data_IF_755549765216
#
_entry.id   IF_755549765216
#
_cell.length_a   1.000
_cell.length_b   1.000
_cell.length_c   1.000
_cell.angle_alpha   90.00
_cell.angle_beta   90.00
_cell.angle_gamma   90.00
#
_symmetry.space_group_name_H-M   'P 1'
#
loop_
_entity.id
_entity.type
_entity.pdbx_description
1 polymer ?
#
# COMPACT_ATOMS: atom_id res chain seq x y z
N UNK A 1 -36.71 -92.11 0.56
CA UNK A 1 -36.61 -91.10 -0.51
C UNK A 1 -36.51 -89.90 -0.34
N UNK A 2 -35.71 -88.98 -0.22
CA UNK A 2 -36.17 -87.79 0.12
C UNK A 2 -35.68 -86.78 -0.81
N UNK A 3 -35.63 -85.84 -1.73
CA UNK A 3 -35.03 -85.05 -2.49
C UNK A 3 -34.83 -83.60 -1.96
N UNK A 4 -33.33 -83.32 -2.07
CA UNK A 4 -32.93 -82.06 -1.84
C UNK A 4 -33.01 -80.97 -2.89
N UNK A 5 -33.84 -80.31 -2.27
CA UNK A 5 -33.63 -79.12 -3.33
C UNK A 5 -32.62 -77.71 -2.96
N UNK A 6 -31.69 -77.91 -3.85
CA UNK A 6 -30.32 -76.73 -3.70
C UNK A 6 -31.17 -75.41 -4.68
N UNK A 7 -30.88 -74.44 -3.79
CA UNK A 7 -31.47 -72.98 -3.92
C UNK A 7 -30.18 -72.36 -4.66
N UNK A 8 -29.92 -72.07 -5.95
CA UNK A 8 -28.95 -71.28 -6.22
C UNK A 8 -28.67 -69.76 -5.89
N UNK A 9 -27.61 -69.02 -5.19
CA UNK A 9 -27.93 -67.43 -4.63
C UNK A 9 -27.31 -66.83 -6.39
N UNK A 10 -27.86 -66.39 -7.13
CA UNK A 10 -27.11 -65.87 -8.05
C UNK A 10 -26.64 -63.72 -7.28
N UNK A 11 -25.37 -63.50 -7.21
CA UNK A 11 -25.01 -62.49 -6.51
C UNK A 11 -25.25 -61.44 -7.92
N UNK A 12 -25.74 -60.53 -7.54
CA UNK A 12 -25.76 -59.49 -8.82
C UNK A 12 -24.46 -58.49 -8.55
N UNK A 13 -23.65 -58.80 -9.10
CA UNK A 13 -22.44 -57.59 -9.05
C UNK A 13 -22.77 -56.16 -9.52
N UNK A 14 -23.02 -55.43 -8.61
CA UNK A 14 -23.20 -54.03 -9.06
C UNK A 14 -21.81 -53.38 -9.39
N UNK A 15 -21.60 -53.31 -10.93
CA UNK A 15 -20.34 -52.75 -10.95
C UNK A 15 -20.53 -50.77 -10.95
N UNK A 16 -20.46 -50.46 -10.07
CA UNK A 16 -19.71 -48.78 -9.80
C UNK A 16 -18.86 -48.70 -10.97
N UNK A 17 -19.38 -47.99 -12.10
CA UNK A 17 -18.31 -47.06 -12.58
C UNK A 17 -17.74 -46.02 -11.80
N UNK A 18 -16.92 -45.28 -11.34
CA UNK A 18 -16.43 -44.14 -10.47
C UNK A 18 -15.75 -43.19 -11.80
N UNK A 19 -16.86 -42.40 -12.32
CA UNK A 19 -16.38 -41.20 -13.62
C UNK A 19 -15.15 -40.45 -12.53
N UNK A 20 -13.99 -40.82 -13.23
CA UNK A 20 -12.98 -39.66 -12.59
C UNK A 20 -12.94 -38.18 -12.96
N UNK A 21 -13.99 -37.49 -12.85
CA UNK A 21 -13.84 -36.32 -13.35
C UNK A 21 -12.63 -36.13 -13.24
N UNK A 22 -11.55 -35.30 -14.35
CA UNK A 22 -10.58 -35.31 -14.66
C UNK A 22 -10.91 -33.35 -14.37
N UNK A 23 -10.44 -33.46 -13.31
CA UNK A 23 -10.63 -31.58 -12.62
C UNK A 23 -9.43 -31.21 -13.42
N UNK A 24 -9.56 -31.02 -14.66
CA UNK A 24 -8.62 -30.08 -15.43
C UNK A 24 -8.23 -28.79 -14.21
N UNK A 25 -6.95 -28.48 -13.66
CA UNK A 25 -7.03 -27.30 -13.09
C UNK A 25 -7.08 -25.75 -13.77
N UNK A 26 -8.01 -25.06 -13.73
CA UNK A 26 -8.18 -23.89 -14.31
C UNK A 26 -6.97 -23.08 -14.66
N UNK A 27 -6.75 -22.89 -15.44
CA UNK A 27 -5.70 -22.12 -15.54
C UNK A 27 -5.38 -20.67 -14.52
N UNK A 28 -4.49 -20.35 -13.66
CA UNK A 28 -3.78 -19.82 -13.01
C UNK A 28 -4.89 -17.87 -13.43
N UNK A 29 -4.56 -17.19 -12.35
CA UNK A 29 -4.81 -15.80 -12.75
C UNK A 29 -3.42 -15.21 -12.29
N UNK A 30 -2.74 -14.60 -13.55
CA UNK A 30 -1.44 -14.34 -12.70
C UNK A 30 -1.54 -12.77 -12.49
N UNK A 31 -0.64 -12.67 -11.40
CA UNK A 31 -0.62 -10.82 -11.41
C UNK A 31 0.78 -10.77 -10.92
N UNK A 32 1.34 -9.89 -11.58
CA UNK A 32 2.40 -9.41 -11.85
C UNK A 32 2.51 -8.32 -10.38
N UNK A 33 3.51 -8.61 -9.69
CA UNK A 33 3.63 -7.69 -8.39
C UNK A 33 5.50 -7.35 -8.57
N UNK A 34 5.23 -5.40 -9.18
CA UNK A 34 6.27 -5.04 -9.37
C UNK A 34 6.97 -3.99 -7.70
N UNK A 35 7.54 -4.98 -7.28
CA UNK A 35 7.53 -3.82 -6.24
C UNK A 35 9.47 -3.91 -5.22
N UNK A 36 10.15 -2.80 -5.06
CA UNK A 36 11.97 -3.02 -4.65
C UNK A 36 11.84 -4.00 -3.93
N UNK A 37 12.37 -4.94 -3.98
CA UNK A 37 13.25 -6.21 -3.06
C UNK A 37 14.45 -5.63 -2.71
N UNK A 38 15.23 -5.06 -3.11
CA UNK A 38 16.21 -4.15 -2.88
C UNK A 38 16.92 -2.98 -2.75
N UNK A 39 17.37 -2.40 -2.03
CA UNK A 39 17.69 -0.66 -1.25
C UNK A 39 17.66 -0.06 -0.45
N UNK A 40 16.75 0.49 -0.43
CA UNK A 40 16.53 1.69 0.40
C UNK A 40 14.86 1.41 0.82
N UNK A 41 14.22 1.03 -0.19
CA UNK A 41 13.12 1.00 -0.14
C UNK A 41 12.08 -1.07 -0.03
N UNK A 42 13.34 -1.74 0.45
CA UNK A 42 13.33 -3.13 0.39
C UNK A 42 12.23 -3.69 1.54
N UNK A 43 12.33 -2.89 2.64
CA UNK A 43 11.29 -2.93 3.93
C UNK A 43 10.22 -2.63 3.25
N UNK A 44 9.65 -1.40 2.52
CA UNK A 44 8.44 -1.17 2.12
C UNK A 44 7.96 -2.76 0.72
N UNK A 45 8.65 -3.22 0.50
CA UNK A 45 8.62 -4.29 -0.91
C UNK A 45 8.07 -5.31 0.23
N UNK A 46 9.13 -5.56 1.16
CA UNK A 46 8.83 -6.47 1.87
C UNK A 46 7.17 -7.03 2.42
N UNK A 47 7.12 -5.70 3.10
CA UNK A 47 5.56 -5.69 3.38
C UNK A 47 4.67 -6.10 2.17
N UNK A 48 4.79 -5.30 0.86
CA UNK A 48 3.74 -5.67 -0.30
C UNK A 48 3.57 -6.77 0.02
N UNK A 49 5.07 -7.53 -0.68
CA UNK A 49 4.90 -9.00 -0.92
C UNK A 49 4.37 -9.88 0.23
N UNK A 50 4.56 -9.43 1.22
CA UNK A 50 3.95 -10.66 2.22
C UNK A 50 2.25 -10.14 2.82
N UNK A 51 2.07 -8.98 2.08
CA UNK A 51 0.50 -8.85 2.11
C UNK A 51 -0.36 -9.86 1.20
N UNK A 52 0.59 -9.47 -0.41
CA UNK A 52 -0.18 -10.28 -1.23
C UNK A 52 0.10 -12.09 -1.50
N UNK A 53 1.11 -12.35 -0.84
CA UNK A 53 1.16 -13.59 -0.40
C UNK A 53 -0.11 -14.27 0.21
N UNK A 54 -0.49 -13.44 1.73
CA UNK A 54 -1.17 -13.85 2.65
C UNK A 54 -2.62 -13.86 2.55
N UNK A 55 -2.99 -12.78 1.37
CA UNK A 55 -4.66 -12.64 0.28
C UNK A 55 -4.67 -13.95 -0.60
N UNK A 56 -3.31 -14.34 -0.62
CA UNK A 56 -3.35 -15.04 -2.22
C UNK A 56 -3.95 -16.53 -1.93
N UNK A 57 -2.94 -17.15 -0.50
CA UNK A 57 -3.09 -18.08 0.20
C UNK A 57 -4.24 -18.32 1.09
N UNK A 58 -5.08 -17.45 1.64
CA UNK A 58 -6.22 -17.44 1.80
C UNK A 58 -7.46 -17.53 0.55
N UNK A 59 -7.10 -16.76 -0.37
CA UNK A 59 -8.04 -16.90 -1.47
C UNK A 59 -8.18 -18.17 -2.37
N UNK A 60 -7.18 -18.44 -2.28
CA UNK A 60 -6.59 -19.81 -3.21
C UNK A 60 -7.16 -21.19 -2.16
N UNK A 61 -6.91 -21.05 -0.87
CA UNK A 61 -7.40 -22.13 -0.06
C UNK A 61 -8.76 -22.07 0.32
N UNK A 62 -9.50 -21.22 -0.04
CA UNK A 62 -11.27 -21.16 -0.60
C UNK A 62 -11.85 -20.93 -1.69
N UNK A 63 -10.75 -21.79 -2.73
CA UNK A 63 -11.14 -22.16 -3.85
C UNK A 63 -11.02 -21.09 -5.14
N UNK A 64 -10.05 -20.21 -4.91
CA UNK A 64 -9.58 -19.01 -5.36
C UNK A 64 -10.67 -18.33 -5.87
N UNK A 65 -10.75 -17.66 -7.46
CA UNK A 65 -11.72 -16.94 -7.86
C UNK A 65 -12.86 -17.57 -8.56
N UNK A 66 -14.10 -17.65 -9.12
CA UNK A 66 -14.51 -18.30 -9.99
C UNK A 66 -13.58 -20.12 -10.18
N UNK A 67 -13.06 -20.58 -9.29
CA UNK A 67 -12.43 -21.85 -9.84
C UNK A 67 -11.14 -22.03 -10.09
N UNK A 68 -10.14 -20.84 -10.23
CA UNK A 68 -8.93 -19.95 -10.22
C UNK A 68 -8.75 -19.69 -9.51
N UNK A 69 -7.15 -20.33 -8.91
CA UNK A 69 -6.40 -19.80 -8.37
C UNK A 69 -5.51 -18.39 -8.56
N UNK A 70 -5.37 -17.41 -7.89
CA UNK A 70 -4.60 -16.89 -8.36
C UNK A 70 -2.71 -17.29 -8.27
N UNK A 71 -2.17 -16.81 -9.17
CA UNK A 71 -0.49 -17.12 -9.10
C UNK A 71 0.26 -15.30 -9.22
N UNK A 72 1.26 -15.52 -8.14
CA UNK A 72 1.98 -14.16 -7.75
C UNK A 72 3.62 -14.17 -8.68
N UNK A 73 3.42 -13.33 -9.42
CA UNK A 73 5.59 -13.14 -10.37
C UNK A 73 5.66 -11.99 -9.64
N UNK A 74 7.22 -11.88 -9.16
CA UNK A 74 7.36 -10.87 -8.34
C UNK A 74 8.19 -10.52 -8.98
N UNK A 75 8.74 -8.97 -9.76
CA UNK A 75 10.18 -8.49 -10.32
C UNK A 75 10.11 -7.14 -9.03
N UNK A 76 11.41 -7.06 -8.76
CA UNK A 76 12.61 -6.45 -7.89
C UNK A 76 12.28 -4.58 -9.30
N UNK A 77 11.72 -3.76 -8.41
CA UNK A 77 11.90 -2.18 -9.17
C UNK A 77 12.98 -1.24 -8.93
N UNK A 78 13.50 -1.71 -8.06
CA UNK A 78 14.91 -1.08 -7.45
C UNK A 78 14.59 0.28 -6.97
N UNK A 79 13.38 0.40 -6.38
CA UNK A 79 12.61 1.86 -6.88
C UNK A 79 13.05 3.02 -7.91
N UNK A 80 13.10 2.17 -8.79
CA UNK A 80 13.52 3.18 -10.21
C UNK A 80 12.91 2.89 -11.40
N UNK A 81 11.91 3.90 -11.88
CA UNK A 81 11.43 3.85 -13.00
C UNK A 81 11.92 3.21 -14.37
N UNK A 82 12.77 2.86 -14.91
CA UNK A 82 13.17 3.08 -16.08
C UNK A 82 13.00 1.22 -15.27
N UNK A 83 13.53 0.89 -14.53
CA UNK A 83 14.12 -0.91 -14.38
C UNK A 83 12.25 -1.17 -13.84
N UNK A 84 11.32 -0.64 -13.33
CA UNK A 84 10.02 -1.04 -13.34
C UNK A 84 9.48 -1.24 -14.48
N UNK A 85 9.36 -0.47 -14.98
CA UNK A 85 9.21 -0.34 -16.62
C UNK A 85 9.83 -1.54 -17.22
N UNK A 86 10.86 -1.83 -17.49
CA UNK A 86 11.64 -3.30 -17.87
C UNK A 86 11.23 -4.94 -17.09
N UNK A 87 10.61 -4.64 -16.41
CA UNK A 87 10.79 -5.67 -15.58
C UNK A 87 8.97 -5.54 -15.86
N UNK A 88 7.82 -4.83 -15.50
CA UNK A 88 6.71 -4.85 -16.03
C UNK A 88 6.46 -5.18 -17.67
N UNK A 89 7.47 -5.13 -18.32
CA UNK A 89 7.48 -5.22 -19.44
C UNK A 89 7.58 -7.01 -19.82
N UNK A 90 8.62 -7.43 -19.44
CA UNK A 90 9.37 -8.69 -18.88
C UNK A 90 7.65 -9.51 -18.44
N UNK A 91 6.73 -9.20 -17.69
CA UNK A 91 5.62 -9.87 -16.92
C UNK A 91 4.38 -10.01 -17.87
N UNK A 92 4.54 -8.48 -18.86
CA UNK A 92 3.36 -8.54 -19.37
C UNK A 92 3.50 -9.39 -20.94
N UNK A 93 4.77 -9.46 -21.06
CA UNK A 93 4.90 -10.19 -22.85
C UNK A 93 5.18 -11.46 -22.60
N UNK A 94 6.25 -11.97 -21.80
CA UNK A 94 6.77 -13.24 -21.72
C UNK A 94 5.90 -13.63 -20.18
N UNK A 95 5.50 -13.14 -19.34
CA UNK A 95 4.91 -13.95 -18.35
C UNK A 95 3.53 -14.51 -18.28
N UNK A 96 3.12 -13.05 -19.55
CA UNK A 96 1.48 -12.72 -19.78
C UNK A 96 0.25 -12.55 -18.53
N UNK A 97 1.20 -12.11 -17.70
CA UNK A 97 0.35 -11.27 -16.54
C UNK A 97 -1.38 -10.52 -16.97
N UNK A 98 -2.38 -11.11 -16.03
CA UNK A 98 -3.25 -10.56 -16.08
C UNK A 98 -3.60 -9.22 -15.56
N UNK A 99 -3.03 -8.93 -14.37
CA UNK A 99 -3.04 -7.78 -13.68
C UNK A 99 -1.16 -7.50 -13.10
N UNK A 100 -1.36 -6.35 -12.99
CA UNK A 100 -0.17 -5.46 -12.24
C UNK A 100 -0.17 -4.66 -10.86
N UNK A 101 0.37 -4.66 -9.86
CA UNK A 101 0.43 -4.19 -8.78
C UNK A 101 1.87 -3.99 -8.42
N UNK A 102 2.02 -2.82 -7.14
CA UNK A 102 3.06 -3.53 -6.24
C UNK A 102 4.16 -1.96 -6.77
N UNK A 103 4.01 -1.17 -7.29
CA UNK A 103 4.81 -0.25 -7.73
C UNK A 103 4.52 0.89 -6.62
N UNK A 104 6.33 1.24 -5.95
CA UNK A 104 6.53 1.84 -4.71
C UNK A 104 6.72 3.22 -5.43
N UNK A 105 7.97 3.55 -6.08
CA UNK A 105 7.89 5.16 -6.61
C UNK A 105 7.07 5.24 -7.42
N UNK A 106 6.23 6.81 -6.74
CA UNK A 106 5.55 7.02 -7.78
C UNK A 106 5.80 7.27 -9.22
N UNK A 107 7.04 7.91 -9.41
CA UNK A 107 7.88 7.76 -11.30
C UNK A 107 7.84 6.63 -11.69
N UNK A 108 7.75 5.16 -11.23
CA UNK A 108 7.70 3.80 -11.31
C UNK A 108 6.29 3.50 -12.20
N UNK A 109 5.36 4.28 -11.02
CA UNK A 109 3.59 3.86 -10.84
C UNK A 109 3.11 4.63 -12.23
N UNK A 110 3.46 6.09 -12.53
CA UNK A 110 3.44 6.80 -13.71
C UNK A 110 3.82 6.17 -15.02
N UNK A 111 5.38 5.60 -14.89
CA UNK A 111 5.18 5.27 -15.97
C UNK A 111 4.67 3.55 -16.64
N UNK A 112 5.05 2.73 -15.20
CA UNK A 112 4.19 1.54 -15.40
C UNK A 112 2.67 2.01 -15.98
N UNK A 113 2.01 2.93 -15.17
CA UNK A 113 0.61 2.89 -15.76
C UNK A 113 0.70 3.30 -17.33
N UNK A 114 1.23 3.99 -18.20
CA UNK A 114 1.25 4.13 -19.39
C UNK A 114 1.67 2.77 -19.87
N UNK A 115 2.78 2.19 -19.55
CA UNK A 115 2.92 0.89 -20.28
C UNK A 115 1.47 0.26 -19.68
N UNK A 116 0.65 -0.38 -18.98
CA UNK A 116 -0.68 -1.37 -18.41
C UNK A 116 -1.56 -0.87 -19.59
N UNK A 117 -1.51 0.97 -19.35
CA UNK A 117 -2.46 1.69 -20.84
C UNK A 117 -2.30 1.15 -21.92
N UNK A 118 -1.61 1.24 -22.92
CA UNK A 118 -0.73 0.11 -23.68
C UNK A 118 -0.68 -1.34 -24.53
N UNK A 119 -1.01 -1.96 -23.19
CA UNK A 119 -1.18 -3.40 -23.06
C UNK A 119 -2.33 -4.04 -22.55
N UNK A 120 -3.79 -2.92 -22.35
CA UNK A 120 -5.34 -3.35 -22.21
C UNK A 120 -4.82 -3.54 -20.73
N UNK A 121 -3.80 -3.62 -19.98
CA UNK A 121 -3.77 -4.01 -18.45
C UNK A 121 -4.25 -3.57 -17.24
N UNK A 122 -4.79 -3.19 -16.45
CA UNK A 122 -4.80 -2.70 -15.20
C UNK A 122 -3.69 -2.71 -14.34
N UNK A 123 -3.22 -1.49 -13.30
CA UNK A 123 -2.15 -1.17 -12.64
C UNK A 123 -3.03 -0.99 -11.39
N UNK A 124 -2.67 -1.78 -10.44
CA UNK A 124 -3.26 -0.74 -9.04
C UNK A 124 -2.25 -0.38 -8.20
N UNK A 125 -1.74 0.63 -7.49
CA UNK A 125 -0.95 0.66 -6.63
C UNK A 125 -1.60 1.14 -5.66
N UNK A 126 -1.06 0.22 -4.19
CA UNK A 126 -0.94 0.08 -3.20
C UNK A 126 -0.19 0.99 -2.08
N UNK A 127 0.83 1.52 -2.67
CA UNK A 127 1.92 2.02 -2.09
C UNK A 127 2.44 3.67 -2.54
N UNK A 128 2.00 3.99 -3.91
CA UNK A 128 2.26 5.50 -4.50
C UNK A 128 1.66 6.29 -3.98
N UNK A 129 2.38 7.49 -3.39
CA UNK A 129 1.69 8.53 -2.59
C UNK A 129 1.64 10.14 -3.53
N UNK A 130 2.15 10.52 -4.73
CA UNK A 130 2.20 11.24 -5.51
C UNK A 130 0.53 11.63 -5.83
N UNK A 131 0.05 12.61 -6.00
CA UNK A 131 -1.38 13.51 -5.51
C UNK A 131 -1.76 12.97 -7.91
N UNK A 132 -0.47 13.15 -8.71
CA UNK A 132 -0.64 13.79 -9.87
C UNK A 132 -1.19 11.90 -10.08
N UNK A 133 -0.94 10.62 -9.99
CA UNK A 133 -1.49 9.58 -10.12
C UNK A 133 -2.59 8.89 -10.62
N UNK A 134 -3.89 9.84 -9.64
CA UNK A 134 -5.08 9.46 -9.60
C UNK A 134 -5.77 11.32 -9.91
N UNK A 135 -5.15 12.57 -10.14
CA UNK A 135 -4.94 13.44 -10.87
C UNK A 135 -4.67 14.10 -11.98
N UNK A 136 -3.77 14.67 -12.40
CA UNK A 136 -3.49 15.77 -13.14
C UNK A 136 -3.04 14.76 -14.29
N UNK A 137 -2.15 13.49 -13.89
CA UNK A 137 -1.62 12.32 -14.87
C UNK A 137 -2.83 11.20 -14.65
N UNK A 138 -3.78 11.47 -14.30
CA UNK A 138 -4.89 10.01 -13.85
C UNK A 138 -5.01 9.25 -14.96
N UNK A 139 -4.81 8.08 -15.76
CA UNK A 139 -5.25 6.90 -16.10
C UNK A 139 -6.38 5.91 -16.07
N UNK A 140 -6.76 5.27 -16.96
CA UNK A 140 -8.06 4.85 -16.96
C UNK A 140 -7.98 3.92 -16.62
N UNK A 141 -6.77 3.15 -16.91
CA UNK A 141 -6.11 1.48 -16.03
C UNK A 141 -5.55 1.83 -15.32
N UNK A 142 -5.44 2.87 -14.31
CA UNK A 142 -4.65 2.78 -12.86
C UNK A 142 -5.42 3.45 -12.14
N UNK A 143 -5.54 2.39 -10.75
CA UNK A 143 -6.12 2.41 -9.83
C UNK A 143 -5.56 2.78 -8.12
N UNK A 144 -5.73 3.14 -7.47
CA UNK A 144 -4.96 3.08 -6.56
C UNK A 144 -6.01 3.23 -4.74
N UNK A 145 -5.47 2.43 -4.24
CA UNK A 145 -6.22 1.49 -3.04
C UNK A 145 -6.03 2.36 -1.90
N UNK A 146 -4.87 2.85 -1.47
CA UNK A 146 -4.05 3.59 -0.42
C UNK A 146 -4.56 5.36 -0.20
N UNK A 147 -4.36 5.81 0.54
CA UNK A 147 -4.54 7.14 0.90
C UNK A 147 -2.73 8.01 -0.07
N UNK A 148 -3.61 8.92 -0.52
CA UNK A 148 -2.67 9.89 -1.38
C UNK A 148 -1.76 10.79 -0.55
N UNK A 149 -0.55 11.40 -0.66
CA UNK A 149 -0.38 12.47 -0.32
C UNK A 149 -1.23 13.74 0.31
N UNK A 150 -2.06 13.92 -0.42
CA UNK A 150 -3.37 15.39 0.26
C UNK A 150 -4.06 14.36 0.88
N UNK A 151 -4.48 13.33 1.11
CA UNK A 151 -5.52 12.85 2.42
C UNK A 151 -4.82 12.81 3.33
N UNK A 152 -3.19 12.49 3.40
CA UNK A 152 -2.03 12.40 4.43
C UNK A 152 -2.19 14.16 5.26
N UNK A 153 -1.71 14.33 4.58
CA UNK A 153 -1.59 15.86 4.33
C UNK A 153 -2.38 16.65 5.03
N UNK A 154 -3.57 17.13 4.55
CA UNK A 154 -4.96 16.99 5.03
C UNK A 154 -5.06 17.03 6.17
N UNK A 155 -5.35 15.48 6.78
CA UNK A 155 -5.72 14.77 8.17
C UNK A 155 -4.58 14.83 9.17
N UNK A 156 -2.89 15.11 8.81
CA UNK A 156 -1.83 15.31 9.87
C UNK A 156 -2.16 16.86 10.04
N UNK A 157 -2.29 17.78 9.21
CA UNK A 157 -1.95 19.24 9.64
C UNK A 157 -3.28 19.91 10.20
N UNK A 158 -4.41 19.28 9.91
CA UNK A 158 -5.45 19.47 10.23
C UNK A 158 -5.31 19.22 12.05
N UNK A 159 -5.29 18.37 12.13
CA UNK A 159 -5.05 17.79 13.52
C UNK A 159 -3.64 18.07 14.25
N UNK A 160 -3.04 18.58 13.66
CA UNK A 160 -1.04 19.16 14.23
C UNK A 160 -2.02 21.17 14.44
N UNK A 161 -2.43 21.31 13.97
CA UNK A 161 -2.82 23.05 14.18
C UNK A 161 -3.56 23.12 15.36
N UNK A 162 -4.47 21.63 15.75
CA UNK A 162 -5.33 21.60 16.81
C UNK A 162 -5.08 21.54 18.06
N UNK A 163 -4.26 20.61 18.11
CA UNK A 163 -3.26 19.65 18.84
C UNK A 163 -1.94 20.39 19.32
N UNK A 164 -0.76 20.80 18.46
CA UNK A 164 0.44 21.35 18.35
C UNK A 164 0.50 23.13 18.59
N UNK A 165 0.91 23.52 19.46
CA UNK A 165 1.37 25.26 19.46
C UNK A 165 2.37 25.91 18.43
N UNK A 166 3.04 24.96 18.28
CA UNK A 166 4.20 25.44 17.30
C UNK A 166 3.91 25.67 15.58
N UNK A 167 4.52 26.70 15.45
CA UNK A 167 3.67 27.22 13.72
C UNK A 167 5.00 27.27 12.52
N UNK A 168 6.54 27.21 13.25
CA UNK A 168 7.42 27.17 12.09
C UNK A 168 7.74 25.22 11.83
N UNK A 169 7.74 25.70 10.40
CA UNK A 169 7.87 24.21 9.83
C UNK A 169 8.57 24.10 8.90
N UNK A 170 9.58 23.24 9.42
CA UNK A 170 10.67 22.94 7.71
C UNK A 170 10.66 21.58 7.50
N UNK A 171 10.67 21.07 6.31
CA UNK A 171 10.23 19.93 5.39
C UNK A 171 11.87 19.58 4.88
N UNK A 172 12.05 18.25 4.52
CA UNK A 172 12.66 17.23 4.19
C UNK A 172 12.45 16.20 3.34
N UNK A 173 12.57 15.88 2.28
CA UNK A 173 11.76 14.94 1.65
C UNK A 173 12.89 14.47 0.78
N UNK A 174 12.74 12.92 -0.21
CA UNK A 174 13.72 12.58 -1.44
C UNK A 174 13.54 13.12 -2.57
N UNK A 175 14.36 13.42 -3.22
CA UNK A 175 14.40 14.18 -4.30
C UNK A 175 13.93 13.96 -5.60
N UNK A 176 12.16 13.34 -5.73
CA UNK A 176 11.79 12.52 -6.62
C UNK A 176 10.66 13.07 -6.64
N UNK A 177 9.88 12.42 -7.67
CA UNK A 177 8.23 13.09 -7.72
C UNK A 177 6.85 13.03 -6.35
N UNK A 178 7.71 11.79 -5.47
CA UNK A 178 7.26 11.62 -4.32
C UNK A 178 6.86 12.54 -3.27
N UNK A 179 8.21 12.36 -3.04
CA UNK A 179 8.82 13.40 -2.26
C UNK A 179 8.75 14.93 -2.24
N UNK A 180 8.68 15.87 -3.55
CA UNK A 180 8.32 16.93 -4.00
C UNK A 180 6.76 17.25 -3.97
N UNK A 181 5.94 15.92 -4.79
CA UNK A 181 4.74 16.67 -4.33
C UNK A 181 3.84 16.20 -2.65
N UNK A 182 4.65 15.42 -1.87
CA UNK A 182 4.27 15.45 -0.16
C UNK A 182 4.88 16.41 0.17
N UNK A 183 5.75 17.36 0.14
CA UNK A 183 6.26 18.59 0.51
C UNK A 183 5.48 19.19 0.49
N UNK A 184 5.12 19.62 -1.11
CA UNK A 184 4.24 20.72 -1.64
C UNK A 184 2.67 20.60 -1.07
N UNK A 185 2.26 19.05 -0.88
CA UNK A 185 0.91 19.06 0.06
C UNK A 185 0.84 20.10 1.13
N UNK A 186 1.89 19.90 2.30
CA UNK A 186 1.84 20.04 3.40
C UNK A 186 2.46 21.58 3.42
N UNK A 187 2.96 21.90 2.60
CA UNK A 187 3.50 23.39 2.27
C UNK A 187 2.33 24.57 2.22
N UNK A 188 1.26 23.86 1.44
CA UNK A 188 -0.48 24.08 0.92
C UNK A 188 -1.07 24.14 2.14
N UNK A 189 -1.05 22.95 2.82
CA UNK A 189 -1.75 23.09 3.79
C UNK A 189 -1.42 23.65 4.98
N UNK A 190 0.00 24.10 5.31
CA UNK A 190 0.21 24.56 6.46
C UNK A 190 0.31 26.40 6.14
N UNK A 191 0.28 26.70 4.60
CA UNK A 191 -0.01 28.27 4.45
C UNK A 191 -1.64 28.60 4.56
N UNK A 192 -2.43 27.36 4.35
CA UNK A 192 -3.46 27.28 4.56
C UNK A 192 -4.18 27.83 5.99
N UNK A 193 -3.24 26.95 6.78
CA UNK A 193 -3.76 27.06 8.23
C UNK A 193 -3.10 28.25 9.11
N UNK A 194 -2.40 29.17 8.40
CA UNK A 194 -1.63 30.24 8.46
C UNK A 194 0.08 30.17 9.35
N UNK A 195 0.38 29.01 9.29
CA UNK A 195 1.69 28.45 9.63
C UNK A 195 2.64 28.67 8.91
N UNK A 196 4.01 28.92 9.58
CA UNK A 196 5.37 29.75 8.62
C UNK A 196 6.19 28.66 7.92
N UNK A 197 6.22 28.15 6.95
CA UNK A 197 6.97 27.61 6.14
C UNK A 197 8.97 28.08 6.29
N UNK A 198 9.52 27.47 6.84
CA UNK A 198 11.12 27.90 7.07
C UNK A 198 12.02 27.23 6.61
N UNK A 199 11.70 26.79 4.84
CA UNK A 199 12.01 26.16 4.36
C UNK A 199 12.40 24.21 3.91
N UNK A 200 12.82 24.39 3.25
CA UNK A 200 12.72 22.89 2.62
C UNK A 200 13.98 22.30 2.19
N UNK A 201 14.37 20.69 2.11
CA UNK A 201 15.37 20.30 1.54
C UNK A 201 15.37 19.28 0.91
N UNK A 202 16.15 18.65 -0.26
CA UNK A 202 15.60 17.25 -1.22
C UNK A 202 17.13 16.43 -1.05
N UNK A 203 17.44 15.62 -0.18
CA UNK A 203 18.58 14.75 -0.44
C UNK A 203 17.96 13.61 -1.52
N UNK A 204 19.16 13.25 -2.05
CA UNK A 204 18.87 12.27 -3.68
C UNK A 204 17.96 10.66 -2.60
N UNK A 205 16.91 10.69 -3.00
CA UNK A 205 16.94 8.76 -2.63
C UNK A 205 17.76 7.95 -2.64
N UNK A 206 17.73 7.95 -1.03
CA UNK A 206 18.90 6.62 -0.79
C UNK A 206 20.26 7.47 -0.23
N UNK A 207 19.72 8.23 0.26
CA UNK A 207 21.21 9.12 0.99
C UNK A 207 21.28 8.14 2.23
N UNK A 208 22.88 8.48 2.35
CA UNK A 208 23.78 7.75 3.66
C UNK A 208 23.88 8.63 4.78
N UNK A 209 23.93 9.99 3.85
CA UNK A 209 24.72 10.92 4.88
C UNK A 209 23.12 12.04 4.58
N UNK A 210 22.97 12.65 5.62
CA UNK A 210 21.82 13.81 5.98
C UNK A 210 22.41 15.32 6.63
N UNK A 211 24.10 15.10 7.06
CA UNK A 211 24.57 15.93 7.86
C UNK A 211 24.82 17.38 6.66
N UNK A 212 24.78 17.58 5.76
CA UNK A 212 24.71 18.91 5.23
C UNK A 212 23.27 19.03 5.29
N UNK A 213 22.75 18.52 6.01
CA UNK A 213 21.34 19.54 5.90
C UNK A 213 20.76 19.75 7.30
N UNK A 214 22.42 19.43 8.43
CA UNK A 214 21.51 19.81 9.56
C UNK A 214 22.08 21.13 9.98
N UNK A 215 22.56 21.83 9.39
CA UNK A 215 22.83 23.19 9.62
C UNK A 215 21.68 24.33 9.51
N UNK A 216 21.16 23.82 8.08
CA UNK A 216 19.86 24.78 7.54
C UNK A 216 18.55 24.08 8.49
N UNK A 217 18.33 23.12 8.68
CA UNK A 217 17.12 22.79 9.64
C UNK A 217 17.27 23.60 11.29
N UNK A 218 18.84 23.34 11.76
CA UNK A 218 19.02 24.58 12.69
C UNK A 218 19.15 26.07 12.58
N UNK A 219 19.04 26.47 11.43
CA UNK A 219 19.17 27.95 11.41
C UNK A 219 17.90 28.66 10.96
N UNK A 220 16.96 27.30 10.69
CA UNK A 220 15.56 27.54 10.20
C UNK A 220 14.89 27.49 11.71
N UNK A 221 15.34 27.21 12.85
CA UNK A 221 14.62 26.92 14.35
C UNK A 221 13.07 26.69 14.21
N UNK A 222 12.88 25.25 13.51
CA UNK A 222 11.47 24.83 12.98
C UNK A 222 11.03 24.28 14.76
N UNK A 223 9.71 24.61 14.73
CA UNK A 223 9.13 23.94 15.86
C UNK A 223 8.50 22.71 15.34
N UNK A 224 8.51 22.34 14.04
CA UNK A 224 7.53 21.25 13.38
C UNK A 224 9.23 20.74 12.63
N UNK A 225 9.26 19.50 12.67
CA UNK A 225 10.12 19.17 11.22
C UNK A 225 8.98 18.50 10.40
N UNK A 226 8.68 18.29 9.12
CA UNK A 226 7.82 17.41 8.27
C UNK A 226 8.67 16.31 7.20
N UNK A 227 8.93 15.38 7.45
CA UNK A 227 9.47 14.56 6.60
C UNK A 227 8.38 13.51 5.60
N UNK A 228 8.99 13.34 4.43
CA UNK A 228 8.72 12.86 3.26
C UNK A 228 9.34 11.85 3.12
N UNK A 229 10.43 11.41 3.84
CA UNK A 229 11.43 10.18 3.72
C UNK A 229 10.62 9.17 4.08
N UNK A 230 11.11 7.73 3.26
CA UNK A 230 10.76 6.63 3.88
C UNK A 230 11.67 5.30 4.00
N UNK A 231 11.19 4.31 4.72
CA UNK A 231 12.05 2.78 4.20
C UNK A 231 13.03 3.02 5.37
N UNK A 232 14.60 2.91 4.47
CA UNK A 232 15.69 2.77 5.34
C UNK A 232 16.60 4.69 5.37
N UNK A 233 15.56 5.55 4.33
CA UNK A 233 16.00 6.51 4.34
C UNK A 233 15.59 7.78 5.31
N UNK A 234 14.63 6.99 5.98
CA UNK A 234 14.12 8.10 7.15
C UNK A 234 14.93 7.74 9.06
N UNK A 235 14.72 5.86 8.57
CA UNK A 235 15.57 5.61 9.37
C UNK A 235 17.17 6.46 9.78
N UNK A 236 17.93 6.49 8.68
CA UNK A 236 18.90 7.34 8.80
C UNK A 236 18.61 9.13 9.39
N UNK A 237 17.82 9.48 8.39
CA UNK A 237 17.50 10.93 9.16
C UNK A 237 16.90 10.89 10.36
N UNK A 238 16.42 10.51 10.93
CA UNK A 238 15.49 10.52 12.47
C UNK A 238 17.27 10.34 13.68
N UNK A 239 18.26 9.26 13.00
CA UNK A 239 19.33 8.61 14.08
C UNK A 239 20.06 9.98 13.69
N UNK A 240 20.57 10.80 12.28
CA UNK A 240 21.42 11.52 12.52
C UNK A 240 20.59 12.93 12.97
N UNK A 241 19.09 13.21 13.18
CA UNK A 241 18.41 14.29 13.84
C UNK A 241 19.01 14.48 15.23
N UNK A 242 19.28 13.38 15.86
CA UNK A 242 19.42 12.73 17.30
C UNK A 242 21.15 13.16 17.69
N UNK A 243 22.10 12.36 16.56
CA UNK A 243 22.97 12.45 16.45
C UNK A 243 23.55 13.92 16.70
N UNK A 244 23.01 14.68 16.12
CA UNK A 244 23.26 16.09 15.98
C UNK A 244 22.48 17.02 16.87
N UNK A 245 22.12 16.40 17.64
CA UNK A 245 21.06 17.39 18.85
C UNK A 245 20.44 18.23 18.44
N UNK A 246 19.63 17.80 17.40
CA UNK A 246 18.43 18.15 16.87
C UNK A 246 17.22 18.25 17.33
N UNK A 247 17.21 16.61 17.91
CA UNK A 247 15.75 16.77 18.61
C UNK A 247 15.99 16.94 20.03
N UNK A 248 14.21 17.67 20.39
CA UNK A 248 14.30 18.09 22.00
C UNK A 248 13.05 18.02 22.23
N UNK A 249 12.83 17.99 23.17
CA UNK A 249 11.25 18.09 23.97
C UNK A 249 9.90 18.81 23.37
N UNK A 250 10.89 20.01 23.02
CA UNK A 250 10.00 21.13 22.18
C UNK A 250 9.68 20.86 20.77
N UNK A 251 9.89 20.31 19.75
CA UNK A 251 10.55 19.65 18.52
C UNK A 251 9.17 18.77 18.12
N UNK A 252 8.68 18.72 17.32
CA UNK A 252 7.73 18.07 16.47
C UNK A 252 8.17 17.41 15.74
N UNK A 253 8.36 15.83 15.61
CA UNK A 253 8.61 15.26 14.24
C UNK A 253 7.12 14.65 13.74
N UNK A 254 7.15 14.75 12.51
CA UNK A 254 5.62 14.98 11.89
C UNK A 254 6.08 14.22 10.42
N UNK A 255 5.13 13.25 9.56
CA UNK A 255 5.44 13.05 8.21
C UNK A 255 4.82 12.35 7.34
N UNK A 256 5.06 11.86 6.21
CA UNK A 256 4.59 11.14 5.29
C UNK A 256 3.81 9.41 5.95
N UNK A 257 2.65 8.85 6.21
CA UNK A 257 2.56 7.89 5.97
C UNK A 257 3.83 6.93 5.70
N UNK A 258 4.02 5.90 6.58
CA UNK A 258 5.35 4.86 6.41
C UNK A 258 6.44 4.96 6.14
N UNK A 259 6.80 6.63 6.47
CA UNK A 259 8.31 7.09 7.02
C UNK A 259 8.81 6.27 8.18
N UNK A 260 7.99 5.94 9.73
CA UNK A 260 7.57 5.41 10.33
C UNK A 260 6.58 4.68 10.42
N UNK A 261 7.52 2.74 10.16
CA UNK A 261 6.74 2.03 10.62
C UNK A 261 6.92 0.51 11.01
N UNK A 262 6.05 -0.38 11.11
CA UNK A 262 6.69 -1.62 12.26
C UNK A 262 7.73 -2.19 11.51
N UNK A 263 8.45 -2.06 10.39
CA UNK A 263 9.53 -2.84 10.14
C UNK A 263 10.95 -2.28 10.51
N UNK A 264 11.00 -0.51 10.65
CA UNK A 264 11.27 0.59 10.76
C UNK A 264 11.99 0.97 11.76
N UNK A 265 10.90 1.10 13.28
CA UNK A 265 10.75 1.49 14.14
C UNK A 265 12.00 1.38 15.23
N UNK A 266 11.90 0.09 15.38
CA UNK A 266 13.33 -0.44 16.30
C UNK A 266 15.02 -0.05 15.31
N UNK A 267 14.89 0.38 14.77
CA UNK A 267 16.01 0.40 13.82
C UNK A 267 16.72 1.40 14.29
N UNK A 268 15.45 3.16 14.67
CA UNK A 268 16.01 4.14 14.83
C UNK A 268 16.71 4.20 16.24
N UNK A 269 16.36 3.40 17.29
CA UNK A 269 17.18 4.05 18.60
C UNK A 269 16.26 4.74 19.66
N UNK A 270 14.99 4.81 19.25
CA UNK A 270 14.64 6.02 19.72
C UNK A 270 14.31 7.36 19.21
N UNK A 271 14.79 7.37 17.92
CA UNK A 271 15.07 8.39 17.10
C UNK A 271 13.84 8.82 17.16
N UNK A 272 12.24 8.08 16.79
CA UNK A 272 11.64 8.09 15.89
C UNK A 272 9.82 8.26 16.97
N UNK A 273 10.65 8.82 18.38
CA UNK A 273 9.69 8.37 19.78
C UNK A 273 9.14 9.54 19.10
N UNK A 274 7.47 9.93 19.74
CA UNK A 274 6.96 10.90 19.20
C UNK A 274 6.65 11.05 18.28
N UNK A 275 6.65 10.26 16.93
CA UNK A 275 6.98 11.18 15.68
C UNK A 275 5.29 10.67 15.59
N UNK A 276 4.80 11.90 14.42
CA UNK A 276 3.36 11.94 14.00
C UNK A 276 3.66 11.70 12.75
N UNK A 277 2.15 11.02 12.20
CA UNK A 277 1.77 10.67 10.70
C UNK A 277 0.31 10.46 10.81
N UNK A 278 -0.34 10.50 9.44
CA UNK A 278 -1.97 10.58 9.50
C UNK A 278 -1.36 9.26 8.14
N UNK A 279 -2.29 7.99 8.31
CA UNK A 279 -2.10 6.72 7.51
C UNK A 279 -3.52 6.06 7.48
N UNK A 280 -3.79 5.40 6.12
CA UNK A 280 -4.79 4.78 6.02
C UNK A 280 -4.87 3.52 6.70
N UNK A 281 -4.11 3.16 7.54
CA UNK A 281 -4.02 2.17 8.32
C UNK A 281 -3.16 2.35 9.60
N UNK A 282 -3.84 1.82 10.89
CA UNK A 282 -2.82 1.18 11.83
C UNK A 282 -2.90 -0.10 12.85
N UNK A 283 -2.21 -0.25 12.91
CA UNK A 283 -2.39 -1.90 13.55
C UNK A 283 -3.16 -2.30 14.42
N UNK A 284 -3.57 -1.19 15.56
CA UNK A 284 -4.16 -0.64 17.00
C UNK A 284 -5.59 -1.07 16.58
N UNK A 285 -6.24 -1.04 15.11
CA UNK A 285 -7.40 -0.56 14.67
C UNK A 285 -8.56 -1.29 15.33
N UNK A 286 -9.32 -1.53 16.35
CA UNK A 286 -10.11 -2.11 16.96
C UNK A 286 -11.03 -3.02 16.00
N UNK A 287 -11.43 -3.43 15.17
CA UNK A 287 -12.34 -4.37 14.23
C UNK A 287 -11.98 -5.93 13.97
N UNK A 288 -12.88 -7.04 13.91
CA UNK A 288 -12.45 -8.36 14.11
C UNK A 288 -11.83 -8.26 12.76
N UNK A 289 -12.19 -7.50 11.43
CA UNK A 289 -10.63 -7.77 10.36
C UNK A 289 -9.89 -7.78 10.51
N UNK A 290 -9.29 -6.52 10.95
CA UNK A 290 -8.01 -6.40 11.48
C UNK A 290 -7.43 -7.28 12.23
N UNK A 291 -8.15 -7.37 13.43
CA UNK A 291 -7.48 -8.91 14.29
C UNK A 291 -7.30 -10.14 13.28
N UNK A 292 -8.26 -10.33 12.72
CA UNK A 292 -7.73 -11.79 11.78
C UNK A 292 -6.79 -11.48 11.31
N UNK A 293 -6.44 -10.19 10.60
CA UNK A 293 -5.66 -10.57 9.60
C UNK A 293 -4.01 -10.29 9.86
N UNK A 294 -4.08 -9.62 11.22
CA UNK A 294 -2.64 -8.89 12.46
C UNK A 294 -2.45 -10.89 12.90
N UNK A 295 -3.59 -11.07 13.02
CA UNK A 295 -3.16 -13.07 13.91
C UNK A 295 -2.24 -13.71 12.48
N UNK A 296 -3.08 -13.41 11.31
CA UNK A 296 -2.86 -14.64 10.31
C UNK A 296 -1.11 -13.83 9.77
N UNK A 297 -1.03 -12.68 9.72
CA UNK A 297 -0.01 -11.91 9.37
C UNK A 297 1.25 -12.34 9.80
N UNK A 298 1.37 -12.38 11.52
CA UNK A 298 2.22 -12.83 12.29
C UNK A 298 2.41 -14.20 12.21
N UNK A 299 1.15 -14.95 12.76
CA UNK A 299 1.67 -16.29 12.20
C UNK A 299 2.66 -17.20 10.90
N UNK A 300 2.00 -16.18 9.75
CA UNK A 300 2.56 -16.63 8.49
C UNK A 300 4.17 -16.14 8.55
N UNK A 301 4.64 -14.55 8.91
CA UNK A 301 5.62 -13.85 8.76
C UNK A 301 6.89 -13.91 10.01
N UNK A 302 6.00 -13.92 11.11
CA UNK A 302 6.58 -13.38 12.66
C UNK A 302 7.34 -11.89 12.76
N UNK A 303 6.39 -11.19 11.91
CA UNK A 303 6.55 -9.95 11.66
C UNK A 303 5.16 -9.66 11.76
N UNK A 304 4.92 -7.87 12.28
CA UNK A 304 3.83 -6.96 12.45
C UNK A 304 4.08 -6.53 11.10
N UNK A 305 2.51 -6.55 10.10
CA UNK A 305 1.95 -5.35 9.25
C UNK A 305 1.70 -4.36 9.58
N UNK A 306 2.53 -3.72 8.08
CA UNK A 306 2.23 -2.10 8.50
C UNK A 306 1.35 -1.78 7.26
N UNK A 307 0.91 -1.27 6.89
CA UNK A 307 0.08 0.20 6.38
C UNK A 307 0.48 -0.69 4.76
N UNK A 308 1.71 -0.89 4.00
CA UNK A 308 1.37 -1.59 2.72
C UNK A 308 1.70 -2.82 2.84
N UNK A 309 1.63 -3.95 3.58
CA UNK A 309 0.98 -5.09 4.18
C UNK A 309 -0.44 -5.09 3.95
N UNK A 310 -1.33 -4.17 4.59
CA UNK A 310 -2.58 -4.30 4.91
C UNK A 310 -3.17 -4.04 3.47
N UNK A 311 -3.04 -2.70 2.74
CA UNK A 311 -3.45 -2.24 1.61
C UNK A 311 -3.24 -3.02 0.62
N UNK A 312 -2.02 -3.86 0.62
CA UNK A 312 -2.05 -4.99 -0.30
C UNK A 312 -3.10 -6.65 -0.20
N UNK A 313 -2.94 -6.71 1.31
CA UNK A 313 -3.54 -7.78 1.34
C UNK A 313 -4.88 -7.12 0.91
N UNK A 314 -5.84 -5.90 1.40
CA UNK A 314 -7.38 -5.34 1.05
C UNK A 314 -7.12 -5.24 -0.39
N UNK A 315 -5.98 -5.67 -1.53
CA UNK A 315 -6.28 -5.40 -2.77
C UNK A 315 -6.87 -6.28 -3.44
N UNK A 316 -6.28 -7.42 -3.15
CA UNK A 316 -6.26 -9.07 -3.65
C UNK A 316 -8.07 -9.08 -3.22
N UNK A 317 -8.47 -8.70 -2.45
CA UNK A 317 -9.93 -9.45 -1.93
C UNK A 317 -10.93 -8.45 -3.29
N UNK A 318 -10.38 -6.91 -3.34
CA UNK A 318 -10.96 -6.27 -5.14
C UNK A 318 -10.59 -6.83 -5.93
N UNK A 319 -9.52 -7.11 -6.38
CA UNK A 319 -9.10 -8.22 -7.41
C UNK A 319 -10.51 -9.35 -7.24
N UNK A 320 -10.47 -10.04 -6.49
CA UNK A 320 -11.24 -11.10 -6.54
C UNK A 320 -12.73 -11.30 -6.57
N UNK A 321 -13.13 -9.62 -5.69
CA UNK A 321 -14.56 -9.32 -5.93
C UNK A 321 -14.82 -8.94 -7.79
N UNK A 322 -14.10 -8.24 -7.96
CA UNK A 322 -14.17 -7.02 -9.54
C UNK A 322 -14.01 -8.49 -10.29
N UNK A 323 -13.12 -9.58 -10.58
CA UNK A 323 -13.10 -10.60 -11.67
C UNK A 323 -14.51 -11.34 -11.34
N UNK A 324 -14.54 -11.76 -10.17
CA UNK A 324 -15.90 -12.34 -9.86
C UNK A 324 -17.63 -11.68 -10.84
N UNK A 325 -17.14 -10.29 -10.18
CA UNK A 325 -18.49 -9.39 -11.22
C UNK A 325 -18.13 -9.32 -12.74
N UNK A 326 -17.03 -9.04 -12.73
CA UNK A 326 -16.41 -9.42 -14.51
C UNK A 326 -16.83 -10.42 -15.39
N UNK A 327 -17.06 -11.82 -14.72
CA UNK A 327 -16.69 -13.01 -15.29
C UNK A 327 -15.32 -13.44 -15.56
N UNK A 328 -14.23 -12.69 -15.27
CA UNK A 328 -12.70 -12.90 -15.60
C UNK A 328 -12.03 -11.93 -15.78
N UNK A 329 -10.64 -11.40 -16.84
CA UNK A 329 -9.54 -10.92 -16.10
C UNK A 329 -9.70 -9.96 -18.08
N UNK A 330 -10.78 -9.53 -18.55
CA UNK A 330 -11.13 -8.49 -19.71
C UNK A 330 -10.85 -7.08 -19.13
N UNK A 331 -10.09 -6.38 -19.77
CA UNK A 331 -9.67 -5.01 -18.68
C UNK A 331 -10.62 -3.63 -18.84
N UNK A 332 -11.52 -3.92 -19.62
CA UNK A 332 -12.81 -2.99 -19.91
C UNK A 332 -13.61 -3.48 -19.18
N UNK A 333 -14.32 -4.71 -18.53
CA UNK A 333 -14.77 -5.30 -17.54
C UNK A 333 -14.53 -5.19 -16.36
N UNK A 334 -13.40 -5.40 -16.21
CA UNK A 334 -12.88 -5.30 -14.93
C UNK A 334 -12.99 -3.91 -14.13
N UNK A 335 -12.29 -2.90 -15.33
CA UNK A 335 -12.46 -1.56 -14.90
C UNK A 335 -13.84 -1.21 -14.78
N UNK A 336 -14.98 -1.42 -15.36
CA UNK A 336 -16.22 -1.03 -14.61
C UNK A 336 -16.73 -2.02 -13.76
N UNK A 337 -15.79 -2.96 -13.19
CA UNK A 337 -16.29 -3.97 -12.23
C UNK A 337 -15.43 -3.15 -10.95
N UNK A 338 -14.77 -2.45 -10.89
CA UNK A 338 -13.28 -1.71 -10.11
C UNK A 338 -14.40 -0.27 -9.43
N UNK A 339 -14.95 0.46 -10.73
CA UNK A 339 -15.24 2.11 -10.57
C UNK A 339 -16.50 1.92 -9.48
N UNK A 340 -16.68 2.59 -8.71
CA UNK A 340 -17.46 2.70 -7.53
C UNK A 340 -17.52 1.13 -7.03
N UNK A 341 -16.94 0.07 -6.45
CA UNK A 341 -16.53 -0.85 -5.87
C UNK A 341 -16.29 -0.43 -3.87
N UNK A 342 -17.47 -1.35 -3.93
CA UNK A 342 -16.62 -1.35 -2.11
C UNK A 342 -16.59 -2.94 -1.50
N UNK A 343 -15.65 -2.50 -0.90
CA UNK A 343 -14.97 -3.93 -0.33
C UNK A 343 -14.29 -3.89 1.12
N UNK A 344 -14.43 -5.03 1.77
CA UNK A 344 -13.99 -4.87 3.25
C UNK A 344 -12.47 -5.34 3.26
N UNK A 345 -11.38 -4.49 4.09
CA UNK A 345 -10.52 -4.44 4.45
C UNK A 345 -9.98 -4.60 5.67
N UNK A 346 -8.57 -4.55 6.36
CA UNK A 346 -8.31 -4.72 7.97
C UNK A 346 -8.41 -3.26 7.99
N UNK A 347 -8.29 -2.28 7.08
CA UNK A 347 -8.77 -1.02 7.69
C UNK A 347 -9.96 -0.68 7.79
N UNK A 348 -11.32 -1.32 7.45
CA UNK A 348 -12.67 -0.94 7.56
C UNK A 348 -13.29 -0.92 5.96
N UNK A 349 -13.84 -1.02 5.48
CA UNK A 349 -14.51 -0.47 4.45
C UNK A 349 -13.80 0.13 3.35
N UNK A 350 -13.57 0.55 2.11
CA UNK A 350 -13.16 1.37 1.25
C UNK A 350 -14.07 1.22 0.34
N UNK A 351 -13.92 2.44 -0.89
CA UNK A 351 -15.19 2.58 -1.82
C UNK A 351 -13.94 3.29 -2.80
N UNK A 352 -14.17 3.17 -4.09
CA UNK A 352 -13.71 3.12 -5.38
C UNK A 352 -14.05 4.68 -5.16
N UNK A 353 -13.62 5.78 -6.00
CA UNK A 353 -14.61 6.65 -6.21
C UNK A 353 -14.04 6.57 -7.62
N UNK A 354 -14.89 6.13 -8.73
CA UNK A 354 -14.96 5.81 -10.05
C UNK A 354 -14.18 7.28 -10.68
N UNK A 355 -14.73 8.63 -10.25
CA UNK A 355 -14.46 9.98 -11.49
C UNK A 355 -12.45 10.07 -11.48
N UNK A 356 -12.02 9.30 -10.12
CA UNK A 356 -10.57 9.65 -10.59
C UNK A 356 -9.33 8.21 -9.95
N UNK A 357 -10.36 7.08 -10.22
CA UNK A 357 -10.03 5.80 -9.52
C UNK A 357 -8.98 5.92 -8.23
N UNK A 358 -9.24 6.78 -7.08
CA UNK A 358 -9.01 7.12 -6.10
C UNK A 358 -9.82 5.92 -4.86
N UNK A 359 -9.20 5.37 -4.32
CA UNK A 359 -10.26 5.11 -3.00
C UNK A 359 -10.23 5.60 -1.87
N UNK A 360 -11.61 5.69 -1.45
CA UNK A 360 -11.56 6.81 -0.16
C UNK A 360 -11.30 5.46 0.69
N UNK A 361 -10.39 6.55 2.21
CA UNK A 361 -9.87 5.61 3.33
C UNK A 361 -10.28 6.79 4.17
N UNK A 362 -10.46 6.07 5.13
CA UNK A 362 -10.67 6.53 6.75
C UNK A 362 -9.04 6.48 6.88
N UNK A 363 -8.68 7.54 7.47
CA UNK A 363 -7.31 7.82 7.68
C UNK A 363 -7.64 8.27 9.61
N UNK A 364 -6.55 7.68 10.11
CA UNK A 364 -5.75 7.84 11.56
C UNK A 364 -4.62 8.63 11.47
N UNK A 365 -4.73 9.17 12.66
CA UNK A 365 -3.43 9.95 12.90
C UNK A 365 -2.75 9.31 14.16
N UNK A 366 -1.83 8.72 14.11
CA UNK A 366 -0.87 7.68 14.83
C UNK A 366 0.75 8.73 15.41
N UNK A 367 0.52 8.40 16.30
CA UNK A 367 1.96 8.77 17.42
C UNK A 367 2.78 7.54 17.48
N UNK A 368 4.06 7.27 17.15
CA UNK A 368 5.20 6.59 17.68
C UNK A 368 4.93 6.80 19.54
N UNK A 369 4.84 5.56 19.94
CA UNK A 369 5.17 5.23 21.32
C UNK A 369 6.24 4.31 21.60
N UNK A 370 7.61 4.16 22.11
CA UNK A 370 7.97 3.15 22.39
C UNK A 370 8.56 3.06 21.02
N UNK A 371 8.36 1.19 20.65
CA UNK A 371 8.31 0.43 18.92
C UNK A 371 6.87 0.46 18.94
N UNK A 372 5.77 1.20 18.87
CA UNK A 372 4.84 0.44 19.05
C UNK A 372 4.06 2.21 18.48
N UNK A 373 2.56 2.30 17.78
CA UNK A 373 2.06 2.86 17.39
C UNK A 373 0.53 3.18 18.16
N UNK A 374 0.06 4.43 18.68
CA UNK A 374 -1.05 4.59 19.27
C UNK A 374 -2.02 5.81 18.12
N UNK A 375 -2.85 5.30 18.36
CA UNK A 375 -3.98 6.47 17.17
C UNK A 375 -4.29 7.18 18.08
N UNK A 376 -4.44 8.66 17.72
CA UNK A 376 -4.21 9.88 18.57
C UNK A 376 -5.63 10.81 18.07
N UNK A 377 -5.69 10.08 16.64
CA UNK A 377 -7.15 10.96 15.56
C UNK A 377 -7.56 9.86 15.12
N UNK A 378 -8.79 10.39 14.05
CA UNK A 378 -9.12 9.68 13.01
C UNK A 378 -10.10 10.73 12.21
N UNK A 379 -9.90 10.90 10.97
CA UNK A 379 -10.24 11.57 10.11
C UNK A 379 -11.42 10.85 9.43
N UNK A 380 -12.79 10.67 8.88
CA UNK A 380 -13.41 9.92 7.88
C UNK A 380 -12.76 10.35 6.30
N UNK A 381 -12.67 9.44 5.60
CA UNK A 381 -11.83 9.09 4.11
C UNK A 381 -12.73 9.99 3.44
N UNK A 382 -14.24 10.16 3.56
CA UNK A 382 -15.16 11.94 2.71
C UNK A 382 -14.21 13.23 2.81
N UNK A 383 -13.61 13.05 4.08
CA UNK A 383 -13.48 14.70 4.72
C UNK A 383 -11.66 14.80 3.91
N UNK A 384 -11.10 13.53 4.08
CA UNK A 384 -9.82 13.29 3.86
C UNK A 384 -9.18 13.33 2.61
N UNK A 385 -10.43 12.48 1.55
CA UNK A 385 -10.05 12.63 0.41
C UNK A 385 -9.78 13.49 -1.05
N UNK A 386 -10.17 14.70 -0.48
CA UNK A 386 -10.04 15.86 -1.77
C UNK A 386 -10.77 15.71 -2.45
N UNK A 387 -10.89 17.23 -3.69
CA UNK A 387 -10.72 17.20 -4.96
C UNK A 387 -10.83 16.02 -5.82
N UNK A 388 -11.56 15.95 -6.98
CA UNK A 388 -11.42 15.03 -8.47
C UNK A 388 -10.37 15.65 -8.97
N UNK A 389 -9.09 15.72 -9.71
CA UNK A 389 -8.30 16.48 -10.47
C UNK A 389 -8.55 15.85 -11.62
N UNK A 390 -8.40 14.79 -12.05
CA UNK A 390 -8.52 13.82 -13.01
C UNK A 390 -9.31 14.64 -14.06
N UNK A 391 -8.80 14.37 -15.32
CA UNK A 391 -9.36 15.55 -16.61
C UNK A 391 -9.70 14.39 -17.78
N UNK A 392 -9.32 12.93 -17.41
CA UNK A 392 -8.99 12.04 -18.65
C UNK A 392 -9.91 10.92 -19.25
N UNK A 393 -10.89 10.72 -17.85
CA UNK A 393 -11.95 9.76 -18.14
C UNK A 393 -13.13 9.78 -17.16
#
# INVERSE_FOLDING_TARGET
MKKSITCGSTALAALTLAFASNVYAADPIKVGVVTPLSGSYAPIGKQVRWGAELAVKEINAAGGVNGRPFELLFEDEEANPPVAVQKSEKLLQQDKVDLLTGTVNSGSTLAVGQLAERNERILVTTVSYAPSITGAQCNANVFRVNANAFMQSSALTNWLAKNISGKRYFFIGPDYEMGRSTISAFQDDIKRLGAIDTGSSFPPLGAKDFSSYMGQIRAARPDVIMTATAGNDTVRLLTQLKEFGILSDKLTLAGAAGAVTQQNIGAMGGAGEGFLSAAGYSIDIDTPANKKFVAAFKQSFQSDPDLFGADTYGLFYLFKQAIEKAGGTDTKKLRAAMEDATWDTPQGIKKMRKADHQAIVDMVVVKVTGNDFKTVGKVPGADAVGPDNCKKF
#
